data_IF_512884522953
#
_entry.id   IF_512884522953
#
_cell.length_a   1.000
_cell.length_b   1.000
_cell.length_c   1.000
_cell.angle_alpha   90.00
_cell.angle_beta   90.00
_cell.angle_gamma   90.00
#
_symmetry.space_group_name_H-M   'P 1'
#
loop_
_entity.id
_entity.type
_entity.pdbx_description
1 polymer ?
#
# COMPACT_ATOMS: atom_id res chain seq x y z
N UNK A 1 50.54 51.99 9.56
CA UNK A 1 49.78 51.44 8.28
C UNK A 1 49.61 50.11 8.57
N UNK A 2 48.31 49.60 8.80
CA UNK A 2 48.10 48.19 9.02
C UNK A 2 47.06 47.76 8.05
N UNK A 3 47.37 46.65 7.29
CA UNK A 3 46.89 45.80 6.50
C UNK A 3 45.28 45.31 7.31
N UNK A 4 44.17 45.78 6.33
CA UNK A 4 43.44 44.63 6.47
C UNK A 4 42.70 43.37 5.89
N UNK A 5 42.87 42.34 6.89
CA UNK A 5 42.62 41.27 6.22
C UNK A 5 41.39 40.78 5.84
N UNK A 6 40.93 40.90 4.72
CA UNK A 6 38.96 40.61 4.53
C UNK A 6 38.97 39.24 4.54
N UNK A 7 38.46 38.55 5.05
CA UNK A 7 37.80 37.36 4.97
C UNK A 7 36.58 36.91 4.62
N UNK A 8 36.60 37.10 2.99
CA UNK A 8 35.59 36.48 2.49
C UNK A 8 34.76 34.94 2.92
N UNK A 9 33.80 35.02 3.56
CA UNK A 9 32.94 33.75 3.56
C UNK A 9 32.28 33.47 2.62
N UNK A 10 32.43 32.75 1.89
CA UNK A 10 31.46 31.44 1.32
C UNK A 10 30.61 30.40 1.96
N UNK A 11 29.33 31.33 1.63
CA UNK A 11 28.23 30.23 1.94
C UNK A 11 27.83 29.11 1.20
N UNK A 12 28.02 28.00 1.32
CA UNK A 12 28.14 26.99 0.66
C UNK A 12 26.15 26.45 0.77
N UNK A 13 25.43 27.38 -0.33
CA UNK A 13 24.21 26.27 0.17
C UNK A 13 23.94 25.31 -0.41
N UNK A 14 24.02 24.23 0.64
CA UNK A 14 23.68 22.67 0.38
C UNK A 14 22.33 22.96 0.32
N UNK A 15 21.73 22.57 -1.32
CA UNK A 15 20.54 22.36 -1.20
C UNK A 15 19.86 21.18 -1.13
N UNK A 16 19.37 20.54 -0.30
CA UNK A 16 18.26 19.43 0.32
C UNK A 16 17.35 18.79 -0.60
N UNK A 17 17.38 18.69 -1.95
CA UNK A 17 16.92 18.04 -2.53
C UNK A 17 15.92 17.26 -1.79
N UNK A 18 15.21 17.28 -1.14
CA UNK A 18 13.92 16.13 -0.51
C UNK A 18 12.83 15.75 -1.64
N UNK A 19 14.50 14.70 -2.66
CA UNK A 19 13.54 14.33 -3.29
C UNK A 19 12.51 12.99 -3.15
N UNK A 20 11.29 13.62 -3.11
CA UNK A 20 9.98 12.74 -2.55
C UNK A 20 9.83 11.13 -3.68
N UNK A 21 11.19 10.71 -3.10
CA UNK A 21 11.21 8.96 -3.36
C UNK A 21 10.73 8.32 -2.98
N UNK A 22 9.37 7.25 -3.07
CA UNK A 22 8.71 6.43 -2.86
C UNK A 22 9.88 5.38 -2.46
N UNK A 23 9.65 4.78 -1.61
CA UNK A 23 10.68 3.42 -0.95
C UNK A 23 9.07 2.29 -2.09
N UNK A 24 10.71 1.42 -2.69
CA UNK A 24 9.51 0.09 -3.23
C UNK A 24 9.64 -1.12 -2.05
N UNK A 25 8.52 -1.38 -1.64
CA UNK A 25 8.88 -2.59 -0.46
C UNK A 25 8.04 -4.27 -1.06
N UNK A 26 8.96 -5.29 -0.58
CA UNK A 26 8.53 -6.63 -1.66
C UNK A 26 8.61 -7.59 -0.65
N UNK A 27 7.67 -8.50 -1.06
CA UNK A 27 7.66 -9.49 -0.25
C UNK A 27 7.01 -10.98 -1.45
N UNK A 28 7.22 -12.18 -1.23
CA UNK A 28 6.25 -13.07 -2.17
C UNK A 28 5.95 -12.89 -3.74
N UNK A 29 7.14 -12.64 -4.30
CA UNK A 29 6.83 -12.21 -6.09
C UNK A 29 5.89 -10.68 -6.51
N UNK A 30 5.92 -10.00 -5.01
CA UNK A 30 5.47 -8.62 -5.46
C UNK A 30 5.77 -6.77 -4.91
N UNK A 31 5.70 -6.61 -5.31
CA UNK A 31 6.13 -5.27 -4.98
C UNK A 31 4.66 -4.04 -4.63
N UNK A 32 5.18 -2.96 -3.86
CA UNK A 32 4.71 -1.97 -3.76
C UNK A 32 5.40 -0.61 -3.73
N UNK A 33 5.29 0.68 -4.65
CA UNK A 33 6.04 1.71 -4.24
C UNK A 33 5.04 2.72 -3.08
N UNK A 34 5.56 2.81 -1.86
CA UNK A 34 5.12 3.55 -0.92
C UNK A 34 5.81 4.70 -0.64
N UNK A 35 5.02 6.10 -0.14
CA UNK A 35 5.64 7.44 0.77
C UNK A 35 6.20 6.75 2.01
N UNK A 36 7.12 8.19 2.44
CA UNK A 36 7.51 8.60 3.74
C UNK A 36 6.42 7.66 4.74
N UNK A 37 7.10 7.19 5.81
CA UNK A 37 5.69 7.24 7.21
C UNK A 37 4.57 6.08 6.91
N UNK A 38 5.06 4.93 5.42
CA UNK A 38 4.59 3.75 4.99
C UNK A 38 5.78 2.54 5.48
N UNK A 39 5.11 1.67 6.09
CA UNK A 39 5.94 0.02 5.91
C UNK A 39 5.42 -0.95 5.90
N UNK A 40 6.26 -1.62 5.87
CA UNK A 40 5.77 -3.18 5.60
C UNK A 40 4.93 -3.60 7.06
N UNK A 41 4.30 -4.55 6.93
CA UNK A 41 3.39 -4.96 8.34
C UNK A 41 3.31 -5.96 8.15
N UNK A 42 3.04 -7.00 9.00
CA UNK A 42 3.26 -8.32 9.31
C UNK A 42 2.16 -8.75 8.75
N UNK A 43 2.07 -9.72 8.16
CA UNK A 43 0.63 -10.41 7.48
C UNK A 43 -0.17 -10.64 8.86
N UNK A 44 -1.28 -10.37 8.82
CA UNK A 44 -1.99 -11.53 10.07
C UNK A 44 -2.03 -12.82 9.67
N UNK A 45 -1.50 -13.59 10.33
CA UNK A 45 -1.76 -14.94 10.86
C UNK A 45 -1.81 -16.00 9.66
N UNK A 46 -1.53 -17.24 9.44
CA UNK A 46 -1.84 -17.94 8.39
C UNK A 46 -3.34 -18.70 9.19
N UNK A 47 -3.81 -18.22 8.77
CA UNK A 47 -5.12 -19.20 8.98
C UNK A 47 -5.43 -20.23 7.81
N UNK A 48 -6.29 -21.17 8.01
CA UNK A 48 -6.46 -22.64 7.26
C UNK A 48 -6.71 -22.04 5.86
N UNK A 49 -7.32 -20.91 5.39
CA UNK A 49 -7.49 -20.21 4.05
C UNK A 49 -5.39 -20.04 3.24
N UNK A 50 -5.35 -21.53 2.56
CA UNK A 50 -4.04 -21.09 1.60
C UNK A 50 -4.11 -20.42 0.29
N UNK A 51 -5.19 -20.23 0.01
CA UNK A 51 -5.97 -19.71 -1.35
C UNK A 51 -7.25 -18.73 -1.30
N UNK A 52 -6.98 -17.21 -1.10
CA UNK A 52 -6.10 -17.14 -1.55
C UNK A 52 -4.87 -16.69 -0.22
N UNK A 53 -3.39 -16.26 -0.42
CA UNK A 53 -2.67 -15.85 0.51
C UNK A 53 -2.63 -14.71 0.44
N UNK A 54 -2.00 -14.06 1.73
CA UNK A 54 -1.97 -12.83 1.69
C UNK A 54 -0.36 -12.72 1.29
N UNK A 55 0.44 -11.97 0.65
CA UNK A 55 1.37 -12.01 -0.19
C UNK A 55 1.84 -10.53 0.62
N UNK A 56 1.42 -9.62 0.67
CA UNK A 56 2.49 -8.86 0.82
C UNK A 56 0.90 -7.42 1.80
N UNK A 57 1.23 -6.67 2.76
CA UNK A 57 0.92 -5.22 3.72
C UNK A 57 1.85 -4.23 3.69
N UNK A 58 1.04 -3.34 3.29
CA UNK A 58 1.86 -2.11 3.78
C UNK A 58 0.93 -0.94 4.48
N UNK A 59 0.95 -0.21 5.59
CA UNK A 59 0.67 -0.03 6.41
C UNK A 59 1.07 1.31 6.65
N UNK A 60 0.31 2.83 7.20
CA UNK A 60 0.81 3.97 7.32
C UNK A 60 1.10 3.56 9.64
N UNK A 61 1.82 4.59 10.07
CA UNK A 61 1.86 3.97 11.59
C UNK A 61 0.99 3.79 12.28
N UNK A 62 1.21 2.48 13.12
CA UNK A 62 0.02 2.19 13.87
C UNK A 62 -0.96 0.93 12.99
N UNK A 63 -0.69 0.67 12.09
CA UNK A 63 -1.47 -0.26 11.23
C UNK A 63 -1.08 -1.66 12.03
N UNK A 64 -2.03 -2.60 12.58
CA UNK A 64 -1.34 -3.90 12.92
C UNK A 64 -2.11 -4.64 12.76
N UNK A 65 -1.55 -5.93 12.66
CA UNK A 65 -2.86 -7.16 12.58
C UNK A 65 -3.95 -7.68 13.37
N UNK A 66 -4.81 -8.11 13.48
CA UNK A 66 -5.84 -8.42 14.64
C UNK A 66 -6.27 -10.03 14.21
N UNK A 67 -6.60 -10.33 15.31
CA UNK A 67 -8.07 -11.73 15.19
C UNK A 67 -9.22 -11.05 14.20
N UNK A 68 -9.05 -12.15 13.19
CA UNK A 68 -10.27 -11.97 12.15
C UNK A 68 -10.47 -12.97 11.51
N UNK A 69 -11.77 -13.44 11.45
CA UNK A 69 -12.39 -14.57 10.24
C UNK A 69 -11.82 -14.05 8.80
N UNK A 70 -12.07 -13.07 8.57
CA UNK A 70 -11.65 -12.12 7.44
C UNK A 70 -10.18 -11.93 7.02
N UNK A 71 -9.77 -12.63 6.33
CA UNK A 71 -8.44 -12.71 5.81
C UNK A 71 -8.15 -11.19 5.42
N UNK A 72 -8.99 -10.21 4.70
CA UNK A 72 -8.84 -9.20 4.24
C UNK A 72 -8.91 -7.82 5.11
N UNK A 73 -9.56 -7.71 5.95
CA UNK A 73 -10.11 -7.28 6.60
C UNK A 73 -9.18 -7.42 8.07
N UNK A 74 -7.98 -8.01 8.30
CA UNK A 74 -7.82 -8.53 9.26
C UNK A 74 -6.46 -7.48 9.96
N UNK A 75 -7.01 -6.32 10.10
CA UNK A 75 -5.96 -5.27 10.47
C UNK A 75 -6.59 -4.23 11.41
N UNK A 76 -5.97 -3.87 12.40
CA UNK A 76 -6.60 -2.54 12.67
C UNK A 76 -5.81 -1.45 11.92
N UNK A 77 -6.81 -0.41 11.71
CA UNK A 77 -6.78 0.50 11.35
C UNK A 77 -7.06 1.66 11.77
N UNK A 78 -6.21 2.55 12.07
CA UNK A 78 -5.91 4.33 12.87
C UNK A 78 -6.81 4.66 12.38
N UNK A 79 -7.60 5.81 12.79
CA UNK A 79 -8.74 6.65 12.89
C UNK A 79 -8.23 7.61 11.36
N UNK A 80 -6.75 8.00 11.29
CA UNK A 80 -5.98 8.61 10.44
C UNK A 80 -4.90 7.68 9.62
N UNK A 81 -5.43 6.44 9.73
CA UNK A 81 -4.14 5.28 9.18
C UNK A 81 -4.82 4.59 7.57
N UNK A 82 -4.05 4.36 7.20
CA UNK A 82 -4.25 3.72 6.12
C UNK A 82 -3.22 1.86 5.80
N UNK A 83 -4.34 1.23 4.92
CA UNK A 83 -3.50 0.12 4.85
C UNK A 83 -3.80 -0.92 3.26
N UNK A 84 -2.99 -0.85 3.00
CA UNK A 84 -3.21 -1.88 1.31
C UNK A 84 -2.81 -3.39 1.62
N UNK A 85 -3.60 -4.27 1.49
CA UNK A 85 -3.24 -5.58 1.42
C UNK A 85 -3.14 -6.59 0.11
N UNK A 86 -2.36 -7.40 -0.41
CA UNK A 86 -2.09 -7.66 -1.27
C UNK A 86 -2.29 -9.12 -1.09
N UNK A 87 -3.34 -9.72 -1.80
CA UNK A 87 -3.83 -11.42 -1.59
C UNK A 87 -3.71 -12.10 -3.29
N UNK A 88 -3.28 -13.03 -3.39
CA UNK A 88 -2.66 -13.93 -4.22
C UNK A 88 -3.54 -15.27 -4.54
N UNK A 89 -3.89 -15.79 -5.40
CA UNK A 89 -4.48 -17.29 -6.01
C UNK A 89 -3.16 -17.92 -6.18
N UNK A 90 -3.62 -19.41 -6.31
CA UNK A 90 -2.67 -20.32 -6.76
C UNK A 90 -2.51 -20.14 -8.39
N UNK A 91 -3.60 -20.00 -8.84
CA UNK A 91 -3.95 -19.94 -10.15
C UNK A 91 -5.29 -18.39 -10.77
N UNK A 92 -5.03 -17.88 -12.06
CA UNK A 92 -6.31 -17.27 -12.53
C UNK A 92 -7.38 -17.29 -12.66
N UNK A 93 -7.59 -18.82 -12.37
CA UNK A 93 -8.86 -19.10 -11.72
C UNK A 93 -9.51 -19.29 -10.16
N UNK A 94 -8.77 -20.04 -9.40
CA UNK A 94 -9.30 -19.67 -8.08
C UNK A 94 -10.03 -18.59 -7.72
N UNK A 95 -9.65 -17.31 -8.43
CA UNK A 95 -10.36 -16.27 -7.39
C UNK A 95 -11.50 -15.75 -8.04
N UNK A 96 -12.29 -16.44 -8.68
CA UNK A 96 -13.73 -16.64 -8.87
C UNK A 96 -13.78 -15.18 -10.16
N UNK A 97 -15.16 -15.86 -11.16
CA UNK A 97 -15.01 -15.63 -12.17
C UNK A 97 -13.93 -14.94 -13.23
N UNK A 98 -14.19 -14.28 -14.51
CA UNK A 98 -13.14 -14.05 -15.29
C UNK A 98 -12.68 -12.63 -14.53
N UNK A 99 -11.43 -12.70 -14.28
CA UNK A 99 -10.84 -11.18 -13.71
C UNK A 99 -10.12 -10.65 -15.01
N UNK A 100 -9.95 -9.64 -15.06
CA UNK A 100 -9.17 -8.63 -16.34
C UNK A 100 -7.90 -8.65 -16.11
N UNK A 101 -7.28 -9.80 -16.92
CA UNK A 101 -5.56 -9.55 -17.26
C UNK A 101 -5.11 -7.85 -17.39
N UNK A 102 -4.01 -7.95 -16.72
CA UNK A 102 -3.16 -6.69 -17.30
C UNK A 102 -3.58 -5.70 -15.56
N UNK A 103 -2.64 -4.63 -15.54
CA UNK A 103 -2.41 -3.30 -14.84
C UNK A 103 -3.83 -2.81 -14.88
N UNK A 104 -4.70 -2.79 -15.83
CA UNK A 104 -5.64 -1.86 -15.94
C UNK A 104 -6.85 -1.18 -15.35
N UNK A 105 -6.95 -2.65 -14.51
CA UNK A 105 -8.09 -2.54 -13.38
C UNK A 105 -7.38 -1.75 -12.08
N UNK A 106 -6.41 -1.77 -12.04
CA UNK A 106 -5.18 -1.05 -11.25
C UNK A 106 -6.22 0.66 -10.80
N UNK A 107 -6.63 0.97 -12.16
CA UNK A 107 -7.06 2.44 -12.21
C UNK A 107 -8.25 2.75 -11.53
N UNK A 108 -9.05 1.70 -11.37
CA UNK A 108 -10.40 1.92 -11.18
C UNK A 108 -10.07 2.05 -9.44
N UNK A 109 -9.27 1.81 -8.61
CA UNK A 109 -8.86 2.72 -7.38
C UNK A 109 -8.93 4.37 -7.26
N UNK A 110 -10.10 4.57 -7.39
CA UNK A 110 -9.88 6.35 -7.94
C UNK A 110 -10.53 7.15 -6.06
N UNK A 111 -11.67 6.03 -5.88
CA UNK A 111 -12.42 6.52 -4.59
C UNK A 111 -12.69 5.02 -3.77
N UNK A 112 -12.92 5.70 -2.35
CA UNK A 112 -13.13 4.59 -1.12
C UNK A 112 -14.53 4.75 -1.03
N UNK A 113 -15.56 3.62 -0.32
CA UNK A 113 -16.33 3.61 -0.22
C UNK A 113 -17.00 3.01 1.17
N UNK A 114 -18.13 2.97 2.05
CA UNK A 114 -18.60 2.65 3.08
C UNK A 114 -19.87 1.90 2.67
N UNK A 115 -20.38 0.31 3.10
CA UNK A 115 -19.31 -0.68 3.85
C UNK A 115 -18.26 -0.75 2.23
N UNK A 116 -16.91 -1.71 2.48
CA UNK A 116 -16.32 -2.13 1.21
C UNK A 116 -15.72 -3.34 1.22
N UNK A 117 -15.70 -3.73 3.14
CA UNK A 117 -15.14 -5.37 2.91
C UNK A 117 -16.07 -5.99 4.16
N UNK A 118 -15.88 -6.89 3.87
CA UNK A 118 -16.90 -7.85 5.20
C UNK A 118 -15.90 -7.69 6.27
N UNK A 119 -15.95 -7.45 7.85
CA UNK A 119 -15.48 -7.74 9.12
C UNK A 119 -14.58 -6.04 9.04
N UNK A 120 -14.92 -4.97 7.98
CA UNK A 120 -14.33 -3.60 8.19
C UNK A 120 -15.43 -2.70 8.18
N UNK A 121 -15.92 -2.13 8.91
CA UNK A 121 -16.82 -0.50 8.68
C UNK A 121 -16.47 0.14 8.14
N UNK A 122 -15.18 0.41 7.93
CA UNK A 122 -14.42 2.10 7.45
C UNK A 122 -14.38 1.83 5.96
N UNK A 123 -14.17 3.02 5.21
CA UNK A 123 -14.36 2.92 3.89
C UNK A 123 -13.10 2.60 3.62
N UNK A 124 -12.94 1.89 2.24
CA UNK A 124 -12.27 1.09 1.25
C UNK A 124 -12.53 0.91 -0.39
N UNK A 125 -11.48 0.38 -1.04
CA UNK A 125 -11.83 0.14 -2.59
C UNK A 125 -10.73 -1.34 -2.59
N UNK A 126 -10.96 -2.37 -3.39
CA UNK A 126 -10.51 -3.27 -3.83
C UNK A 126 -10.28 -3.29 -5.67
N UNK A 127 -9.36 -3.58 -5.85
CA UNK A 127 -9.18 -4.07 -7.47
C UNK A 127 -8.45 -5.56 -7.97
N UNK A 128 -9.39 -6.69 -8.37
CA UNK A 128 -8.71 -7.97 -8.94
C UNK A 128 -8.64 -7.87 -10.54
N UNK A 129 -7.33 -8.51 -10.32
CA UNK A 129 -6.17 -8.48 -11.88
C UNK A 129 -6.06 -9.46 -11.82
N UNK A 130 -5.47 -10.03 -13.20
CA UNK A 130 -4.30 -11.18 -13.40
C UNK A 130 -3.20 -10.75 -14.19
N UNK A 131 -2.20 -11.26 -13.65
CA UNK A 131 -0.91 -11.00 -13.86
C UNK A 131 0.18 -12.03 -14.08
N UNK A 132 0.77 -12.42 -14.88
CA UNK A 132 2.36 -13.91 -14.71
C UNK A 132 1.22 -14.81 -14.66
N UNK A 133 0.06 -15.01 -15.36
CA UNK A 133 -1.39 -16.16 -15.12
C UNK A 133 -1.56 -16.66 -13.71
N UNK A 134 -1.84 -15.47 -12.74
CA UNK A 134 -1.42 -15.48 -10.78
C UNK A 134 -3.01 -14.35 -10.82
N UNK A 135 -4.00 -14.89 -10.47
CA UNK A 135 -4.97 -13.84 -9.61
C UNK A 135 -4.43 -12.87 -8.61
N UNK A 136 -4.73 -11.93 -8.59
CA UNK A 136 -4.48 -10.79 -7.64
C UNK A 136 -5.71 -9.67 -6.94
N UNK A 137 -5.96 -9.16 -6.14
CA UNK A 137 -6.89 -8.56 -5.34
C UNK A 137 -5.86 -7.26 -4.86
N UNK A 138 -5.89 -6.25 -5.21
CA UNK A 138 -5.03 -4.81 -3.89
C UNK A 138 -6.24 -4.46 -3.37
N UNK A 139 -6.06 -4.34 -1.73
CA UNK A 139 -7.26 -4.33 -1.25
C UNK A 139 -6.70 -3.08 -0.23
N UNK A 140 -7.63 -1.53 -0.30
CA UNK A 140 -6.66 -0.63 0.14
C UNK A 140 -8.35 -0.02 1.40
N UNK A 141 -7.72 -0.23 2.23
CA UNK A 141 -8.65 0.66 3.28
C UNK A 141 -8.06 1.46 4.40
N UNK A 142 -8.94 2.22 4.82
CA UNK A 142 -8.54 3.69 5.47
C UNK A 142 -9.37 3.70 6.89
N UNK A 143 -8.97 4.76 7.60
CA UNK A 143 -9.26 5.00 9.10
C UNK A 143 -10.76 5.82 8.99
N UNK A 144 -11.55 5.68 9.64
CA UNK A 144 -12.58 6.76 9.62
C UNK A 144 -12.57 8.59 9.61
N UNK A 145 -11.44 8.66 9.99
CA UNK A 145 -11.01 10.13 9.86
C UNK A 145 -10.02 10.48 9.06
N UNK A 146 -9.94 9.74 8.07
CA UNK A 146 -8.44 9.89 6.97
C UNK A 146 -8.87 11.21 6.39
N UNK A 147 -7.66 12.16 6.14
CA UNK A 147 -7.73 12.98 5.34
C UNK A 147 -7.99 12.38 3.99
N UNK A 148 -8.62 13.76 2.69
CA UNK A 148 -8.35 13.57 1.38
C UNK A 148 -7.25 12.97 0.44
N UNK A 149 -6.76 13.71 1.40
CA UNK A 149 -4.70 13.38 0.62
C UNK A 149 -4.29 12.39 1.11
N UNK A 150 -4.35 11.81 2.27
CA UNK A 150 -3.79 10.46 2.88
C UNK A 150 -4.72 9.53 2.24
N UNK A 151 -6.13 9.72 1.51
CA UNK A 151 -6.99 8.81 0.70
C UNK A 151 -6.29 8.73 -0.60
N UNK A 152 -5.84 9.73 -0.94
CA UNK A 152 -5.31 9.73 -2.75
C UNK A 152 -3.99 8.99 -2.27
N UNK A 153 -3.64 9.18 -1.68
CA UNK A 153 -2.30 8.67 -1.35
C UNK A 153 -2.26 6.70 -1.09
N UNK A 154 -2.88 6.76 0.01
CA UNK A 154 -3.22 5.21 0.01
C UNK A 154 -3.66 4.48 -1.46
N UNK A 155 -4.62 4.70 -2.29
CA UNK A 155 -5.09 4.23 -3.39
C UNK A 155 -3.72 4.77 -4.57
N UNK A 156 -3.19 5.74 -4.65
CA UNK A 156 -1.88 5.87 -5.19
C UNK A 156 -0.55 4.21 -4.46
N UNK A 157 -0.65 3.91 -3.60
CA UNK A 157 0.14 2.42 -3.13
C UNK A 157 -0.70 1.65 -3.80
N UNK A 158 -1.65 1.36 -4.11
CA UNK A 158 -2.83 0.31 -4.20
C UNK A 158 -2.66 0.05 -5.65
N UNK A 159 -2.51 1.66 -6.59
CA UNK A 159 -2.38 1.25 -8.03
C UNK A 159 -0.56 1.16 -8.22
N UNK A 160 0.28 1.13 -7.32
CA UNK A 160 1.60 1.39 -7.65
C UNK A 160 1.79 -0.57 -7.57
N UNK A 161 0.82 -1.39 -7.53
CA UNK A 161 1.16 -3.05 -7.67
C UNK A 161 1.60 -3.56 -8.67
N UNK A 162 2.57 -4.05 -8.66
CA UNK A 162 3.13 -4.85 -9.68
C UNK A 162 4.35 -6.26 -9.30
N UNK A 163 4.27 -6.94 -10.31
CA UNK A 163 5.14 -8.24 -9.51
C UNK A 163 6.84 -7.67 -9.60
N UNK A 164 7.39 -8.35 -8.69
CA UNK A 164 8.53 -8.44 -8.35
C UNK A 164 9.26 -9.49 -8.67
N UNK A 165 10.46 -9.60 -9.24
CA UNK A 165 11.39 -11.12 -9.90
C UNK A 165 11.94 -11.10 -8.21
#
# INVERSE_FOLDING_TARGET
MRLFATVVLVLAFTSVASGSGGQTVRAHGVALTVPAGWRRVASAGDGPVIDPRTLLVVGTAGVAPKSSQCQIAAYRVPAHGAVVVIVGWKSATSGGGRMKPGRWPLKTLTSVKRPSFECFAGPGRAASLVLGGKAYQVNVMVGGSTPAQQIAEALAVGRSFRLAP
#
